data_IF_828611515160
#
_entry.id   IF_828611515160
#
_cell.length_a   1.000
_cell.length_b   1.000
_cell.length_c   1.000
_cell.angle_alpha   90.00
_cell.angle_beta   90.00
_cell.angle_gamma   90.00
#
_symmetry.space_group_name_H-M   'P 1'
#
loop_
_entity.id
_entity.type
_entity.pdbx_description
1 polymer ?
#
# COMPACT_ATOMS: atom_id res chain seq x y z
N UNK A 1 -28.22 -6.71 -16.58
CA UNK A 1 -28.67 -6.60 -15.38
C UNK A 1 -27.26 -5.67 -14.63
N UNK A 2 -28.14 -3.76 -13.97
CA UNK A 2 -27.01 -3.21 -13.63
C UNK A 2 -26.91 -3.02 -12.29
N UNK A 3 -25.65 -2.15 -11.97
CA UNK A 3 -25.53 -2.17 -10.58
C UNK A 3 -26.08 -0.99 -9.72
N UNK A 4 -27.65 -1.59 -9.90
CA UNK A 4 -28.52 -0.05 -9.47
C UNK A 4 -29.34 -0.43 -8.45
N UNK A 5 -29.34 -2.08 -8.05
CA UNK A 5 -30.24 -2.58 -7.06
C UNK A 5 -30.26 -3.31 -5.73
N UNK A 6 -28.84 -2.77 -4.92
CA UNK A 6 -28.33 -3.38 -3.66
C UNK A 6 -28.56 -2.52 -2.93
N UNK A 7 -29.48 -1.22 -2.54
CA UNK A 7 -30.03 -0.47 -1.69
C UNK A 7 -31.43 -0.62 -1.30
N UNK A 8 -31.91 -1.97 -0.42
CA UNK A 8 -33.18 -1.37 0.09
C UNK A 8 -33.39 -3.12 1.06
N UNK A 9 -33.05 -3.31 1.85
CA UNK A 9 -33.15 -4.36 3.09
C UNK A 9 -33.11 -3.26 4.78
N UNK A 10 -34.24 -3.03 4.87
CA UNK A 10 -34.66 -2.85 6.34
C UNK A 10 -34.34 -2.33 7.70
N UNK A 11 -33.65 -1.38 8.35
CA UNK A 11 -33.74 -0.69 9.22
C UNK A 11 -34.59 -1.46 10.51
N UNK A 12 -33.88 -2.15 11.29
CA UNK A 12 -33.91 -2.36 12.83
C UNK A 12 -33.45 -3.90 13.56
N UNK A 13 -32.37 -3.08 14.23
CA UNK A 13 -31.89 -3.54 15.34
C UNK A 13 -30.72 -2.77 16.05
N UNK A 14 -31.68 -2.17 16.74
CA UNK A 14 -30.56 -1.28 17.65
C UNK A 14 -29.64 -2.21 18.51
N UNK A 15 -28.58 -1.50 18.82
CA UNK A 15 -28.12 -1.97 20.04
C UNK A 15 -26.88 -2.64 19.88
N UNK A 16 -25.93 -2.82 18.82
CA UNK A 16 -24.45 -2.86 19.42
C UNK A 16 -23.71 -1.97 18.92
N UNK A 17 -22.91 -0.92 19.77
CA UNK A 17 -21.78 -0.14 19.18
C UNK A 17 -20.53 -0.97 18.99
N UNK A 18 -20.22 -1.09 18.27
CA UNK A 18 -18.92 -0.98 17.83
C UNK A 18 -18.34 -0.01 16.37
N UNK A 19 -18.47 1.21 16.58
CA UNK A 19 -18.32 2.37 16.34
C UNK A 19 -16.62 2.44 17.02
N UNK A 20 -15.43 1.08 16.42
CA UNK A 20 -14.07 1.33 16.43
C UNK A 20 -14.00 1.55 14.86
N UNK A 21 -14.26 3.19 14.96
CA UNK A 21 -13.43 4.05 13.85
C UNK A 21 -11.71 4.27 14.26
N UNK A 22 -11.47 3.35 14.20
CA UNK A 22 -9.48 3.68 14.22
C UNK A 22 -9.35 5.25 13.66
N UNK A 23 -9.62 6.05 14.03
CA UNK A 23 -9.20 7.50 13.71
C UNK A 23 -8.03 7.29 13.74
N UNK A 24 -7.41 7.48 12.31
CA UNK A 24 -6.33 7.87 12.16
C UNK A 24 -5.57 9.20 12.99
N UNK A 25 -5.22 9.31 13.77
CA UNK A 25 -4.83 10.21 14.33
C UNK A 25 -3.83 10.55 13.49
N UNK A 26 -2.99 12.18 13.14
CA UNK A 26 -2.11 12.15 12.64
C UNK A 26 -1.49 12.58 13.62
N UNK A 27 0.20 12.36 13.29
CA UNK A 27 1.01 12.46 14.51
C UNK A 27 1.22 13.70 14.40
N UNK A 28 2.01 14.39 15.58
CA UNK A 28 1.80 15.96 15.62
C UNK A 28 2.81 16.42 14.76
N UNK A 29 3.37 18.03 13.63
CA UNK A 29 3.86 18.26 12.97
C UNK A 29 5.31 18.21 13.29
N UNK A 30 6.33 17.14 12.66
CA UNK A 30 7.46 17.08 13.24
C UNK A 30 8.64 17.52 12.08
N UNK A 31 9.36 18.05 12.17
CA UNK A 31 10.10 18.95 11.13
C UNK A 31 10.53 17.22 9.99
N UNK A 32 10.70 17.43 8.99
CA UNK A 32 11.61 16.59 8.15
C UNK A 32 12.70 16.09 8.37
N UNK A 33 12.92 14.56 8.66
CA UNK A 33 14.50 14.43 8.79
C UNK A 33 14.83 14.51 7.66
N UNK A 34 16.51 15.51 7.36
CA UNK A 34 17.21 15.58 6.19
C UNK A 34 18.25 14.59 5.96
N UNK A 35 18.29 13.44 7.10
CA UNK A 35 18.50 11.97 6.13
C UNK A 35 17.63 11.68 6.01
N UNK A 36 16.40 11.64 5.66
CA UNK A 36 15.16 10.06 5.20
C UNK A 36 14.64 11.28 3.55
N UNK A 37 15.29 12.48 3.77
CA UNK A 37 14.83 13.23 2.48
C UNK A 37 15.23 12.47 1.00
N UNK A 38 14.42 11.65 0.52
CA UNK A 38 14.34 10.78 -0.88
C UNK A 38 14.52 9.89 -1.02
N UNK A 39 14.64 9.06 0.36
CA UNK A 39 14.50 7.64 1.11
C UNK A 39 13.81 6.83 -0.33
N UNK A 40 13.48 5.44 -0.09
CA UNK A 40 13.14 4.66 -1.12
C UNK A 40 13.13 3.61 0.03
N UNK A 41 12.45 2.92 0.82
CA UNK A 41 12.11 1.85 1.58
C UNK A 41 11.65 0.58 0.41
N UNK A 42 12.22 -0.06 0.38
CA UNK A 42 11.81 -1.27 -0.52
C UNK A 42 11.32 -2.85 0.03
N UNK A 43 11.18 -2.47 1.72
CA UNK A 43 11.11 -3.73 2.08
C UNK A 43 10.26 -3.12 4.10
N UNK A 44 9.33 -2.56 3.66
CA UNK A 44 8.39 -2.51 4.75
C UNK A 44 7.70 -3.82 4.97
N UNK A 45 7.48 -4.39 6.40
CA UNK A 45 6.38 -5.39 6.93
C UNK A 45 5.20 -4.91 7.85
N UNK A 46 4.19 -4.24 7.29
CA UNK A 46 3.46 -3.16 8.19
C UNK A 46 1.68 -4.26 7.90
N UNK A 47 0.81 -3.63 8.73
CA UNK A 47 -0.32 -4.38 8.71
C UNK A 47 -1.49 -4.05 7.44
N UNK A 48 -2.94 -4.54 7.23
CA UNK A 48 -2.85 -6.05 7.55
C UNK A 48 -2.01 -6.97 6.78
N UNK A 49 -1.30 -7.96 7.92
CA UNK A 49 -0.63 -8.93 7.76
C UNK A 49 -1.04 -10.17 8.70
N UNK A 50 -0.67 -11.99 8.36
CA UNK A 50 -0.28 -12.87 9.01
C UNK A 50 0.06 -12.73 10.81
N UNK A 51 0.76 -11.88 10.48
CA UNK A 51 1.63 -11.30 11.77
C UNK A 51 0.93 -9.74 11.94
N UNK A 52 1.21 -9.85 13.37
CA UNK A 52 0.99 -8.51 14.23
C UNK A 52 2.21 -7.72 13.76
N UNK A 53 1.97 -6.58 13.14
CA UNK A 53 2.93 -5.67 12.28
C UNK A 53 3.21 -4.15 13.54
N UNK A 54 4.07 -3.71 14.16
CA UNK A 54 4.38 -2.44 14.69
C UNK A 54 3.79 -1.17 13.84
N UNK A 55 3.05 -1.32 12.89
CA UNK A 55 2.60 -0.37 12.06
C UNK A 55 1.58 -0.87 10.99
N UNK A 56 0.81 0.19 10.26
CA UNK A 56 0.42 0.18 9.54
C UNK A 56 0.12 0.52 8.03
N UNK A 57 0.29 -0.18 6.84
CA UNK A 57 0.44 0.36 5.74
C UNK A 57 0.18 2.14 5.34
N UNK A 58 -1.34 2.41 5.77
CA UNK A 58 -1.60 3.57 5.01
C UNK A 58 -1.03 4.43 6.09
N UNK A 59 -0.48 4.50 7.58
CA UNK A 59 0.24 5.29 8.76
C UNK A 59 1.86 5.33 8.14
N UNK A 60 2.28 4.13 7.83
CA UNK A 60 3.50 4.35 7.03
C UNK A 60 3.89 5.11 6.23
N UNK A 61 2.88 4.89 5.56
CA UNK A 61 2.92 5.88 4.20
C UNK A 61 2.85 7.22 4.44
N UNK A 62 1.67 7.66 5.11
CA UNK A 62 1.45 8.77 5.42
C UNK A 62 2.91 9.41 6.51
N UNK A 63 3.37 8.75 7.22
CA UNK A 63 4.36 9.56 8.17
C UNK A 63 5.86 9.50 7.53
N UNK A 64 5.72 8.16 6.47
CA UNK A 64 6.94 8.39 5.29
C UNK A 64 7.31 9.48 4.69
N UNK A 65 6.19 9.92 4.02
CA UNK A 65 6.33 11.30 3.29
C UNK A 65 6.10 12.66 4.36
N UNK A 66 5.86 12.26 5.34
CA UNK A 66 5.78 13.65 6.37
C UNK A 66 7.38 13.99 6.44
N UNK A 67 8.15 12.80 7.04
CA UNK A 67 9.56 12.43 6.87
C UNK A 67 10.55 13.53 6.22
N UNK A 68 9.70 12.77 4.90
CA UNK A 68 10.80 13.17 3.38
C UNK A 68 11.23 11.98 2.50
N UNK A 69 10.65 10.99 2.82
CA UNK A 69 10.88 9.53 1.79
C UNK A 69 10.02 10.28 0.80
N UNK A 70 10.82 9.37 -0.22
CA UNK A 70 10.39 9.58 -1.89
C UNK A 70 9.06 8.20 -2.29
N UNK A 71 9.75 7.07 -1.21
CA UNK A 71 8.90 5.99 -1.78
C UNK A 71 8.79 4.91 -0.97
N UNK A 72 8.01 4.04 -0.75
CA UNK A 72 7.89 2.64 0.26
C UNK A 72 7.41 1.68 -0.33
N UNK A 73 7.77 0.63 -0.49
CA UNK A 73 7.34 -1.00 -1.03
C UNK A 73 6.65 -1.98 0.46
N UNK A 74 5.72 -1.88 0.63
CA UNK A 74 4.87 -2.95 1.23
C UNK A 74 5.15 -4.68 0.74
N UNK A 75 5.80 -5.34 1.92
CA UNK A 75 6.07 -6.58 1.27
C UNK A 75 5.24 -7.73 2.84
N UNK A 76 4.64 -8.67 1.98
CA UNK A 76 4.09 -9.55 2.60
C UNK A 76 4.72 -10.96 2.73
N UNK A 77 5.16 -11.73 3.63
CA UNK A 77 5.71 -13.13 3.44
C UNK A 77 4.51 -14.19 2.74
N UNK A 78 3.33 -13.54 2.63
CA UNK A 78 2.11 -14.46 2.36
C UNK A 78 1.06 -14.13 1.16
N UNK A 79 0.78 -12.56 1.37
CA UNK A 79 -0.20 -11.90 0.75
C UNK A 79 0.68 -11.07 -0.31
N UNK A 80 -0.16 -10.70 -1.49
CA UNK A 80 0.11 -9.58 -2.26
C UNK A 80 -0.29 -8.38 -1.83
N UNK A 81 0.27 -7.39 -1.65
CA UNK A 81 0.88 -6.26 -0.96
C UNK A 81 0.20 -5.23 -2.51
N UNK A 82 0.00 -5.69 -3.41
CA UNK A 82 0.00 -4.61 -4.64
C UNK A 82 -1.50 -4.06 -4.65
N UNK A 83 -2.20 -4.52 -4.05
CA UNK A 83 -3.86 -4.17 -4.17
C UNK A 83 -4.20 -3.16 -3.24
N UNK A 84 -3.47 -3.27 -2.31
CA UNK A 84 -3.24 -2.07 -0.88
C UNK A 84 -2.46 -0.98 -1.35
N UNK A 85 -1.49 -1.46 -1.63
CA UNK A 85 -0.51 -0.42 -2.41
C UNK A 85 -1.39 1.06 -3.25
N UNK A 86 -1.97 0.18 -4.50
CA UNK A 86 -2.99 0.98 -5.41
C UNK A 86 -3.56 2.26 -4.63
N UNK A 87 -4.06 1.52 -3.60
CA UNK A 87 -5.72 2.38 -2.96
C UNK A 87 -4.48 3.75 -2.16
N UNK A 88 -3.69 2.93 -1.80
CA UNK A 88 -2.47 4.22 -0.49
C UNK A 88 -2.20 5.09 -1.42
N UNK A 89 -1.61 4.79 -2.74
CA UNK A 89 -1.30 5.49 -3.85
C UNK A 89 -2.32 6.49 -4.38
N UNK A 90 -3.72 6.51 -4.24
CA UNK A 90 -4.87 7.05 -4.43
C UNK A 90 -4.98 8.03 -3.46
N UNK A 91 -5.02 7.45 -1.69
CA UNK A 91 -5.14 8.42 -1.09
C UNK A 91 -4.06 9.05 -0.41
N UNK A 92 -3.27 8.57 -0.99
CA UNK A 92 -1.46 10.16 -0.29
C UNK A 92 -0.90 10.43 -1.83
N UNK A 93 -1.15 11.93 -2.32
CA UNK A 93 -1.00 12.47 -3.66
C UNK A 93 0.39 12.56 -3.21
N UNK A 94 1.46 12.35 -4.15
CA UNK A 94 2.63 12.64 -4.60
C UNK A 94 3.89 11.72 -3.50
N UNK A 95 3.16 10.96 -3.21
CA UNK A 95 4.11 9.58 -2.51
C UNK A 95 3.86 8.12 -3.11
N UNK A 96 5.14 7.84 -3.17
CA UNK A 96 5.25 6.63 -4.40
C UNK A 96 5.42 5.52 -3.54
N UNK A 97 4.01 4.47 -3.43
CA UNK A 97 3.61 3.69 -2.66
C UNK A 97 3.80 2.57 -4.13
N UNK A 98 4.65 1.05 -3.64
CA UNK A 98 4.53 -0.15 -4.35
C UNK A 98 4.00 -1.26 -3.05
N UNK A 99 3.39 -2.06 -3.71
CA UNK A 99 3.20 -3.46 -3.11
C UNK A 99 3.97 -4.77 -3.92
N UNK A 100 4.17 -5.94 -3.05
CA UNK A 100 4.76 -6.96 -3.64
C UNK A 100 3.72 -8.01 -4.06
N UNK A 101 4.91 -8.63 -4.89
CA UNK A 101 3.93 -10.45 -5.17
C UNK A 101 4.65 -11.21 -4.42
N UNK A 102 3.54 -11.76 -3.65
CA UNK A 102 4.81 -12.69 -3.05
C UNK A 102 4.23 -14.21 -3.55
N UNK A 103 5.18 -15.28 -3.69
CA UNK A 103 4.80 -16.11 -4.57
C UNK A 103 5.52 -17.70 -4.02
N UNK A 104 5.26 -17.35 -2.27
CA UNK A 104 5.17 -18.65 -1.38
C UNK A 104 4.10 -19.68 -1.20
N UNK A 105 4.17 -20.44 -0.64
CA UNK A 105 3.12 -21.36 -0.29
C UNK A 105 1.55 -20.79 -0.53
N UNK A 106 1.60 -19.61 -0.18
CA UNK A 106 -0.06 -19.19 0.00
C UNK A 106 -0.39 -19.02 -1.60
N UNK A 107 0.32 -19.44 -2.42
CA UNK A 107 0.13 -19.46 -4.40
C UNK A 107 0.53 -20.72 -4.96
N UNK A 108 1.05 -21.80 -3.95
CA UNK A 108 0.92 -23.00 -4.96
C UNK A 108 2.35 -23.46 -4.35
N UNK A 109 2.20 -24.86 -4.04
CA UNK A 109 4.04 -25.58 -4.00
C UNK A 109 4.96 -24.99 -4.85
N UNK A 110 4.48 -24.73 -6.12
CA UNK A 110 5.68 -23.92 -7.19
C UNK A 110 5.38 -22.47 -7.27
N UNK A 111 6.40 -21.63 -7.91
CA UNK A 111 6.20 -20.59 -8.76
C UNK A 111 5.40 -20.51 -9.99
N UNK A 112 4.14 -19.64 -9.55
CA UNK A 112 3.30 -19.42 -10.26
C UNK A 112 3.52 -18.51 -11.34
N UNK A 113 4.16 -18.87 -12.18
CA UNK A 113 4.09 -17.61 -13.40
C UNK A 113 3.56 -17.21 -14.10
N UNK A 114 2.12 -17.68 -14.15
CA UNK A 114 0.94 -16.74 -14.00
C UNK A 114 0.49 -15.56 -13.87
N UNK A 115 0.91 -15.78 -12.08
CA UNK A 115 0.65 -14.65 -11.04
C UNK A 115 1.55 -13.21 -11.96
N UNK A 116 2.67 -13.97 -11.77
CA UNK A 116 3.91 -12.48 -12.37
C UNK A 116 3.34 -12.03 -13.15
N UNK A 117 2.93 -12.69 -14.56
CA UNK A 117 2.55 -12.17 -15.99
C UNK A 117 1.11 -11.14 -15.52
N UNK A 118 0.56 -11.37 -15.16
CA UNK A 118 -1.02 -10.92 -14.55
C UNK A 118 -0.44 -9.38 -13.82
N UNK A 119 0.43 -9.79 -12.83
CA UNK A 119 0.96 -8.31 -12.05
C UNK A 119 1.55 -7.68 -12.93
N UNK A 120 2.12 -7.71 -14.09
CA UNK A 120 3.33 -7.55 -15.05
C UNK A 120 1.99 -6.60 -15.84
N UNK A 121 1.19 -7.14 -16.42
CA UNK A 121 0.35 -6.58 -17.18
C UNK A 121 -0.92 -5.43 -16.49
N UNK A 122 -1.36 -5.89 -15.26
CA UNK A 122 -2.30 -4.87 -14.67
C UNK A 122 -1.11 -3.89 -13.60
N UNK A 123 0.23 -4.00 -13.94
CA UNK A 123 0.91 -2.58 -13.65
C UNK A 123 0.79 -1.75 -14.76
N UNK A 124 1.19 -2.23 -16.27
CA UNK A 124 1.00 -1.14 -17.17
C UNK A 124 -0.29 -0.45 -17.48
N UNK A 125 -0.89 -1.24 -17.35
CA UNK A 125 -2.76 -0.80 -17.80
C UNK A 125 -2.85 0.51 -16.63
N UNK A 126 -2.45 -0.11 -14.92
CA UNK A 126 -2.66 1.29 -14.16
C UNK A 126 -1.48 2.18 -14.10
N UNK A 127 -0.96 2.23 -15.02
CA UNK A 127 -0.03 3.22 -15.37
C UNK A 127 0.80 3.74 -14.45
N UNK A 128 1.13 2.23 -13.27
CA UNK A 128 1.71 1.91 -12.59
C UNK A 128 3.32 1.89 -12.27
N UNK A 129 3.98 1.87 -13.89
CA UNK A 129 5.57 2.19 -13.99
C UNK A 129 6.30 3.34 -13.10
N UNK A 130 7.27 2.63 -12.36
CA UNK A 130 8.01 3.66 -11.80
C UNK A 130 8.66 4.85 -12.70
N UNK A 131 7.70 6.22 -12.50
CA UNK A 131 8.39 7.64 -13.28
C UNK A 131 9.78 7.69 -13.53
N UNK A 132 10.05 8.20 -14.58
CA UNK A 132 11.73 8.18 -14.79
C UNK A 132 12.20 9.14 -13.93
N UNK A 133 13.12 8.68 -13.33
CA UNK A 133 13.61 10.06 -12.26
C UNK A 133 13.86 11.61 -13.18
N UNK A 134 13.68 12.72 -12.27
CA UNK A 134 13.75 13.75 -13.00
C UNK A 134 15.06 14.04 -13.47
N UNK A 135 15.57 14.62 -14.41
CA UNK A 135 16.67 14.71 -14.83
C UNK A 135 17.92 14.94 -14.26
N UNK A 136 17.39 15.57 -13.09
CA UNK A 136 18.49 16.10 -11.59
C UNK A 136 18.93 14.83 -10.28
N UNK A 137 18.07 13.64 -10.50
CA UNK A 137 18.34 12.69 -9.49
C UNK A 137 18.68 11.69 -10.45
N UNK A 138 20.13 11.27 -10.16
CA UNK A 138 20.76 9.97 -10.48
C UNK A 138 20.62 9.21 -9.73
N UNK A 139 19.33 8.28 -9.60
CA UNK A 139 18.94 7.05 -9.48
C UNK A 139 19.84 5.65 -9.40
N UNK A 140 20.18 5.51 -9.04
CA UNK A 140 20.91 3.75 -8.96
C UNK A 140 19.24 2.55 -9.27
N UNK A 141 19.43 3.00 -10.61
CA UNK A 141 18.41 1.36 -11.11
C UNK A 141 18.69 0.34 -10.20
N UNK A 142 17.74 -0.35 -9.58
CA UNK A 142 17.88 -1.44 -8.71
C UNK A 142 16.75 -2.22 -9.99
#
# INVERSE_FOLDING_TARGET
MGRGNFVKISALAAGVSLAQTSSFERPPSRDADDILKGVRDIRAHAAPDVKERSVDELGFAFESKVDGYRAAMFKSNYWSCRDRAYLIRRAIADFECFGSLCMNGCVGDRVNTRAAELAANAAELLGLRPKTPDAGQKGVRV
#
